data_IF_110027338523
#
_entry.id   IF_110027338523
#
_cell.length_a   1.000
_cell.length_b   1.000
_cell.length_c   1.000
_cell.angle_alpha   90.00
_cell.angle_beta   90.00
_cell.angle_gamma   90.00
#
_symmetry.space_group_name_H-M   'P 1'
#
loop_
_entity.id
_entity.type
_entity.pdbx_description
1 polymer ?
#
# COMPACT_ATOMS: atom_id res chain seq x y z
N UNK A 1 -11.90 -2.48 -13.81
CA UNK A 1 -11.40 -3.64 -13.77
C UNK A 1 -10.21 -3.68 -12.88
N UNK A 2 -11.16 -4.66 -12.28
CA UNK A 2 -10.82 -5.12 -10.51
C UNK A 2 -9.82 -5.43 -10.16
N UNK A 3 -8.39 -5.77 -11.11
CA UNK A 3 -6.85 -5.87 -11.37
C UNK A 3 -6.89 -7.32 -10.36
N UNK A 4 -5.98 -7.25 -9.70
CA UNK A 4 -5.74 -8.26 -8.69
C UNK A 4 -6.67 -8.72 -7.47
N UNK A 5 -7.70 -8.34 -7.58
CA UNK A 5 -8.29 -8.25 -5.77
C UNK A 5 -8.84 -9.26 -5.84
N UNK A 6 -9.43 -10.33 -6.68
CA UNK A 6 -10.24 -12.00 -6.68
C UNK A 6 -9.84 -12.63 -5.68
N UNK A 7 -7.90 -12.25 -6.32
CA UNK A 7 -6.94 -13.46 -5.93
C UNK A 7 -6.22 -12.83 -4.61
N UNK A 8 -6.07 -11.78 -4.21
CA UNK A 8 -5.88 -10.92 -3.23
C UNK A 8 -6.87 -11.54 -1.97
N UNK A 9 -8.28 -11.46 -2.30
CA UNK A 9 -9.09 -11.69 -1.46
C UNK A 9 -9.09 -13.22 -0.98
N UNK A 10 -9.02 -14.04 -1.71
CA UNK A 10 -8.88 -15.62 -1.61
C UNK A 10 -7.36 -16.04 -1.17
N UNK A 11 -6.54 -15.13 -1.40
CA UNK A 11 -5.34 -15.98 -0.24
C UNK A 11 -5.83 -15.26 1.02
N UNK A 12 -5.84 -14.15 1.22
CA UNK A 12 -5.99 -13.85 2.88
C UNK A 12 -7.44 -14.25 3.45
N UNK A 13 -8.34 -14.24 3.09
CA UNK A 13 -9.46 -14.84 3.35
C UNK A 13 -9.61 -16.18 3.56
N UNK A 14 -9.40 -17.27 2.38
CA UNK A 14 -9.24 -18.43 2.43
C UNK A 14 -8.01 -19.54 3.34
N UNK A 15 -6.85 -18.22 2.64
CA UNK A 15 -5.39 -19.43 3.13
C UNK A 15 -4.76 -18.72 4.41
N UNK A 16 -4.84 -17.52 4.80
CA UNK A 16 -5.07 -17.06 5.78
C UNK A 16 -3.50 -16.42 6.25
N UNK A 17 -3.41 -15.75 4.31
CA UNK A 17 -1.98 -14.96 4.12
C UNK A 17 -2.03 -13.57 5.52
N UNK A 18 -0.86 -13.66 6.18
CA UNK A 18 -0.46 -12.87 6.51
C UNK A 18 -0.61 -11.48 5.61
N UNK A 19 -1.65 -10.51 5.40
CA UNK A 19 -2.12 -9.44 4.79
C UNK A 19 -0.39 -8.45 4.89
N UNK A 20 0.20 -8.33 5.73
CA UNK A 20 1.38 -7.70 5.92
C UNK A 20 2.68 -8.53 5.97
N UNK A 21 2.60 -9.82 4.83
CA UNK A 21 3.66 -10.74 4.43
C UNK A 21 4.35 -9.86 3.43
N UNK A 22 5.95 -9.68 3.70
CA UNK A 22 6.97 -8.81 2.59
C UNK A 22 7.25 -9.48 1.69
N UNK A 23 7.89 -9.34 0.74
CA UNK A 23 8.81 -9.97 -0.23
C UNK A 23 9.74 -9.23 -0.71
N UNK A 24 10.71 -9.23 -0.46
CA UNK A 24 11.89 -8.09 -0.62
C UNK A 24 11.76 -7.02 -0.46
N UNK A 25 10.64 -6.95 1.16
CA UNK A 25 10.41 -5.82 1.87
C UNK A 25 8.92 -4.90 1.47
N UNK A 26 8.95 -5.65 0.16
CA UNK A 26 7.55 -4.80 -0.39
C UNK A 26 6.37 -5.66 0.25
N UNK A 27 5.36 -5.29 0.76
CA UNK A 27 3.97 -5.51 1.91
C UNK A 27 3.24 -5.52 0.42
N UNK A 28 2.30 -5.92 0.65
CA UNK A 28 1.01 -6.13 -0.80
C UNK A 28 0.66 -4.89 -0.88
N UNK A 29 0.58 -3.97 0.40
CA UNK A 29 0.26 -2.04 -0.04
C UNK A 29 1.35 -1.64 -0.86
N UNK A 30 2.24 -1.81 -0.20
CA UNK A 30 3.65 -1.01 -1.41
C UNK A 30 3.58 -0.94 -2.40
N UNK A 31 2.88 -2.40 -2.52
CA UNK A 31 2.76 -3.24 -3.95
C UNK A 31 1.67 -2.47 -4.62
N UNK A 32 0.55 -2.35 -4.24
CA UNK A 32 -0.85 -1.94 -5.03
C UNK A 32 -0.53 -0.04 -5.27
N UNK A 33 0.23 0.47 -4.13
CA UNK A 33 0.32 1.56 -4.23
C UNK A 33 1.04 2.28 -5.70
N UNK A 34 2.42 1.29 -5.66
CA UNK A 34 2.73 1.63 -7.02
C UNK A 34 2.18 0.66 -7.98
N UNK A 35 2.02 0.46 -8.03
CA UNK A 35 0.88 -0.75 -9.03
C UNK A 35 -0.15 0.34 -9.80
N UNK A 36 -1.16 0.93 -9.03
CA UNK A 36 -1.81 2.19 -8.75
C UNK A 36 -3.38 1.37 -8.46
N UNK A 37 -3.36 0.43 -7.91
CA UNK A 37 -4.46 -0.51 -7.85
C UNK A 37 -5.50 -0.25 -6.67
N UNK A 38 -6.52 1.03 -7.23
CA UNK A 38 -7.09 1.54 -6.13
C UNK A 38 -7.81 0.68 -5.39
N UNK A 39 -8.70 -0.21 -5.89
CA UNK A 39 -9.47 -1.54 -5.25
C UNK A 39 -8.65 -2.28 -4.27
N UNK A 40 -7.25 -3.04 -5.11
CA UNK A 40 -7.12 -3.64 -3.69
C UNK A 40 -6.14 -2.99 -2.45
N UNK A 41 -5.56 -1.45 -3.07
CA UNK A 41 -5.03 -0.57 -1.68
C UNK A 41 -6.37 -0.55 -0.76
N UNK A 42 -7.49 -0.25 -1.29
CA UNK A 42 -8.29 0.17 -0.44
C UNK A 42 -9.28 -1.26 0.42
N UNK A 43 -9.21 -2.31 -0.43
CA UNK A 43 -9.27 -3.82 0.49
C UNK A 43 -8.11 -4.04 1.32
N UNK A 44 -7.00 -4.10 1.40
CA UNK A 44 -5.68 -4.36 2.05
C UNK A 44 -5.59 -2.82 3.25
N UNK A 45 -6.63 -1.89 3.18
CA UNK A 45 -5.99 -0.68 3.97
C UNK A 45 -7.54 -1.35 5.35
N UNK A 46 -8.36 -1.40 4.69
CA UNK A 46 -9.63 -1.95 5.15
C UNK A 46 -9.78 -3.09 6.22
N UNK A 47 -8.89 -3.74 5.70
CA UNK A 47 -8.46 -5.39 6.19
C UNK A 47 -7.35 -5.36 7.16
N UNK A 48 -6.89 -3.98 7.71
CA UNK A 48 -5.52 -4.34 8.46
C UNK A 48 -4.22 -4.02 8.02
N UNK A 49 -3.99 -4.09 6.85
CA UNK A 49 -2.64 -3.78 6.06
C UNK A 49 -1.92 -2.67 7.05
N UNK A 50 -0.75 -2.61 7.57
CA UNK A 50 -0.34 -1.39 8.54
C UNK A 50 -0.20 -0.51 7.28
N UNK A 51 -0.34 0.23 7.27
CA UNK A 51 -0.85 1.74 6.19
C UNK A 51 0.72 2.61 6.37
N UNK A 52 1.36 2.34 7.55
CA UNK A 52 2.62 3.17 8.11
C UNK A 52 3.77 2.20 7.37
N UNK A 53 3.80 1.22 7.34
CA UNK A 53 4.67 0.52 6.53
C UNK A 53 6.20 0.84 6.07
N UNK A 54 7.15 1.05 5.97
CA UNK A 54 7.79 1.54 4.93
C UNK A 54 9.09 0.89 4.80
N UNK A 55 9.35 1.07 3.01
CA UNK A 55 10.46 0.17 2.14
C UNK A 55 11.88 0.54 3.24
N UNK A 56 12.14 -0.55 3.32
CA UNK A 56 13.58 -0.61 4.58
C UNK A 56 14.40 0.48 4.27
N UNK A 57 14.88 0.64 2.50
CA UNK A 57 15.85 0.88 2.16
C UNK A 57 15.12 2.59 1.45
N UNK A 58 14.25 2.51 0.76
CA UNK A 58 13.86 3.83 0.60
C UNK A 58 13.21 4.46 1.41
N UNK A 59 12.92 4.02 2.73
CA UNK A 59 11.76 5.07 3.60
C UNK A 59 10.55 5.45 3.24
N UNK A 60 9.96 4.89 1.84
CA UNK A 60 8.43 5.32 1.31
C UNK A 60 7.89 4.21 1.98
N UNK A 61 6.42 4.84 2.11
CA UNK A 61 5.05 3.89 2.73
C UNK A 61 4.45 4.20 1.36
N UNK A 62 3.20 3.81 1.62
CA UNK A 62 1.47 3.64 0.38
C UNK A 62 1.87 5.08 -0.19
N UNK A 63 1.69 6.52 0.79
CA UNK A 63 1.90 7.44 0.32
C UNK A 63 2.60 7.94 -0.54
N UNK A 64 3.35 7.45 -0.39
CA UNK A 64 4.95 8.50 -0.95
C UNK A 64 4.82 7.81 -2.43
N UNK A 65 4.40 6.57 -2.50
CA UNK A 65 4.61 6.18 -3.82
C UNK A 65 3.04 6.28 -4.85
N UNK A 66 2.04 6.55 -3.88
CA UNK A 66 0.86 7.29 -4.74
C UNK A 66 1.02 8.63 -5.03
N UNK A 67 1.32 9.05 -4.47
CA UNK A 67 2.57 10.79 -4.48
C UNK A 67 3.54 10.86 -5.82
N UNK A 68 3.69 10.28 -5.99
CA UNK A 68 4.94 10.16 -6.52
C UNK A 68 4.64 9.89 -8.36
N UNK A 69 3.56 8.86 -8.12
CA UNK A 69 3.22 8.51 -9.29
C UNK A 69 2.10 9.15 -9.98
N UNK A 70 1.64 10.48 -8.99
CA UNK A 70 0.24 11.36 -9.76
C UNK A 70 -1.33 10.60 -9.20
N UNK A 71 -1.47 9.52 -7.90
CA UNK A 71 -2.62 9.04 -8.34
C UNK A 71 -3.46 9.51 -6.98
N UNK A 72 -3.91 10.35 -7.59
CA UNK A 72 -5.28 11.89 -6.66
C UNK A 72 -5.90 11.03 -5.78
N UNK A 73 -6.44 9.92 -6.32
CA UNK A 73 -7.96 9.18 -5.59
C UNK A 73 -7.14 8.52 -4.24
N UNK A 74 -5.86 7.61 -4.48
CA UNK A 74 -5.22 6.90 -3.58
C UNK A 74 -4.72 7.46 -2.76
N UNK A 75 -3.74 9.16 -3.00
CA UNK A 75 -3.22 10.00 -1.85
C UNK A 75 -4.50 10.08 -0.98
N UNK A 76 -5.37 11.22 -1.43
CA UNK A 76 -7.02 11.48 -0.59
C UNK A 76 -6.90 10.33 0.52
N UNK A 77 -7.73 8.46 -0.17
CA UNK A 77 -7.69 7.80 0.43
C UNK A 77 -6.44 7.48 1.45
N UNK A 78 -5.08 7.91 1.13
CA UNK A 78 -4.89 7.08 2.61
C UNK A 78 -4.96 8.14 3.49
N UNK A 79 -4.44 9.73 2.90
CA UNK A 79 -4.33 10.26 4.30
C UNK A 79 -6.22 10.60 4.85
N UNK A 80 -6.72 9.99 4.19
CA UNK A 80 -8.32 10.21 5.43
C UNK A 80 -7.98 8.78 5.83
N UNK A 81 -7.37 8.03 6.00
CA UNK A 81 -6.79 6.82 6.63
C UNK A 81 -5.84 6.96 7.65
N UNK A 82 -5.00 7.89 8.15
CA UNK A 82 -4.11 8.42 8.61
C UNK A 82 -2.69 7.77 8.54
N UNK A 83 -2.47 7.65 7.33
CA UNK A 83 -1.21 7.16 6.52
C UNK A 83 0.09 8.61 6.87
N UNK A 84 0.77 7.96 7.59
CA UNK A 84 1.78 9.24 7.84
C UNK A 84 2.53 9.52 6.17
N UNK A 85 1.75 11.11 6.13
CA UNK A 85 2.32 11.82 5.31
C UNK A 85 3.74 12.78 5.09
N UNK A 86 4.02 12.65 6.08
CA UNK A 86 5.16 13.47 6.70
C UNK A 86 6.52 12.84 6.69
N UNK A 87 6.69 11.36 6.97
CA UNK A 87 7.54 10.41 6.60
C UNK A 87 8.76 10.80 5.67
N UNK A 88 9.85 10.92 6.21
CA UNK A 88 10.92 11.36 5.56
C UNK A 88 11.58 9.84 4.43
N UNK A 89 11.71 10.07 3.12
CA UNK A 89 11.98 9.08 2.83
C UNK A 89 13.68 9.36 2.20
N UNK A 90 14.54 8.40 1.91
CA UNK A 90 15.75 8.10 1.79
C UNK A 90 16.04 8.67 0.23
N UNK A 91 16.61 10.10 0.37
CA UNK A 91 17.25 11.12 -1.13
C UNK A 91 16.14 11.84 -1.60
N UNK A 92 15.07 12.70 -0.68
CA UNK A 92 14.54 13.63 -0.52
C UNK A 92 15.55 14.59 -0.17
N UNK A 93 16.30 15.63 -0.98
CA UNK A 93 17.18 16.48 -1.04
C UNK A 93 16.37 17.72 -0.45
#
# INVERSE_FOLDING_TARGET
NEGKLPIVKKYIEVKKVDINATYFAWSPLLMAASKGQFQTLKYLVDHGADINYTHPLTKMNAFHHAAFDGRTDMVKYLASKGADINKKMKGGV
#
